data_IF_513591347501
#
_entry.id   IF_513591347501
#
_cell.length_a   1.000
_cell.length_b   1.000
_cell.length_c   1.000
_cell.angle_alpha   90.00
_cell.angle_beta   90.00
_cell.angle_gamma   90.00
#
_symmetry.space_group_name_H-M   'P 1'
#
loop_
_entity.id
_entity.type
_entity.pdbx_description
1 polymer ?
#
# COMPACT_ATOMS: atom_id res chain seq x y z
N UNK A 1 2.67 -0.90 -17.99
CA UNK A 1 1.31 -0.38 -17.54
C UNK A 1 1.50 -0.53 -15.72
N UNK A 2 0.78 0.17 -15.14
CA UNK A 2 0.74 -0.05 -13.65
C UNK A 2 -0.57 -0.26 -13.07
N UNK A 3 -0.76 -1.20 -12.12
CA UNK A 3 -2.20 -1.10 -11.72
C UNK A 3 -2.05 -0.36 -10.14
N UNK A 4 -3.22 0.74 -10.20
CA UNK A 4 -3.57 1.59 -9.12
C UNK A 4 -4.92 0.86 -8.35
N UNK A 5 -4.95 0.66 -7.18
CA UNK A 5 -6.12 -0.34 -7.22
C UNK A 5 -6.87 0.61 -5.47
N UNK A 6 -7.55 0.89 -5.08
CA UNK A 6 -8.39 1.93 -4.07
C UNK A 6 -9.30 1.48 -3.03
N UNK A 7 -9.29 1.41 -2.05
CA UNK A 7 -10.49 1.32 -1.03
C UNK A 7 -11.23 2.73 -1.46
N UNK A 8 -12.34 2.29 -0.22
CA UNK A 8 -12.94 3.54 -0.51
C UNK A 8 -13.25 4.38 1.07
N UNK A 9 -13.73 3.51 1.95
CA UNK A 9 -13.85 3.95 2.92
C UNK A 9 -12.76 4.68 3.54
N UNK A 10 -12.49 6.20 3.93
CA UNK A 10 -11.29 6.33 4.56
C UNK A 10 -10.61 6.96 3.55
N UNK A 11 -10.30 6.18 2.60
CA UNK A 11 -9.69 5.93 1.13
C UNK A 11 -10.03 6.96 0.36
N UNK A 12 -10.77 7.08 -0.43
CA UNK A 12 -11.46 8.34 -1.65
C UNK A 12 -12.86 8.99 -0.42
N UNK A 13 -13.22 8.54 0.71
CA UNK A 13 -14.37 9.22 1.25
C UNK A 13 -14.43 9.31 2.51
N UNK A 14 -14.56 10.49 3.30
CA UNK A 14 -14.57 10.55 4.44
C UNK A 14 -15.86 9.84 5.17
N UNK A 15 -15.77 8.14 4.76
CA UNK A 15 -16.90 7.81 5.08
C UNK A 15 -16.83 6.57 6.29
N UNK A 16 -15.60 6.13 6.69
CA UNK A 16 -15.28 5.11 7.66
C UNK A 16 -15.85 5.23 8.94
N UNK A 17 -16.05 6.50 9.56
CA UNK A 17 -16.81 6.55 11.03
C UNK A 17 -18.08 6.34 10.95
N UNK A 18 -18.92 6.79 9.78
CA UNK A 18 -20.16 7.01 9.60
C UNK A 18 -20.37 5.26 9.56
N UNK A 19 -19.76 4.63 8.40
CA UNK A 19 -20.23 3.61 8.26
C UNK A 19 -19.96 2.30 8.84
N UNK A 20 -18.85 2.58 10.40
CA UNK A 20 -18.69 1.43 10.82
C UNK A 20 -19.82 2.12 12.28
N UNK A 21 -20.15 3.23 12.34
CA UNK A 21 -21.60 3.82 13.44
C UNK A 21 -23.07 2.49 12.82
N UNK A 22 -22.93 3.01 12.06
CA UNK A 22 -24.32 2.27 10.69
C UNK A 22 -24.33 0.96 10.76
N UNK A 23 -23.27 0.04 10.20
CA UNK A 23 -23.39 -1.59 10.04
C UNK A 23 -23.57 -1.82 11.60
N UNK A 24 -22.90 -1.45 12.84
CA UNK A 24 -23.28 -1.67 13.86
C UNK A 24 -24.49 -1.96 14.47
N UNK A 25 -25.22 -0.74 14.16
CA UNK A 25 -26.63 -0.13 14.53
C UNK A 25 -27.51 -1.22 13.21
N UNK A 26 -27.29 -1.55 12.10
CA UNK A 26 -27.87 -2.42 11.10
C UNK A 26 -27.80 -3.86 12.01
N UNK A 27 -26.77 -4.52 12.02
CA UNK A 27 -26.61 -5.59 13.07
C UNK A 27 -27.34 -5.81 14.17
N UNK A 28 -27.29 -4.67 15.06
CA UNK A 28 -28.12 -4.63 16.13
C UNK A 28 -29.80 -4.63 15.98
N UNK A 29 -29.79 -3.96 15.33
CA UNK A 29 -31.65 -3.68 14.50
C UNK A 29 -32.37 -5.19 14.06
N UNK A 30 -31.29 -5.81 13.41
CA UNK A 30 -31.85 -6.53 12.86
C UNK A 30 -31.52 -8.50 13.60
N UNK A 31 -30.54 -8.19 14.56
CA UNK A 31 -29.97 -9.39 15.45
C UNK A 31 -29.90 -9.13 17.08
N UNK A 32 -30.52 -7.56 16.80
CA UNK A 32 -30.87 -7.93 18.56
C UNK A 32 -29.46 -7.09 19.63
N UNK A 33 -29.80 -8.04 20.73
CA UNK A 33 -28.95 -7.81 21.77
C UNK A 33 -27.29 -8.46 21.47
N UNK A 34 -27.12 -8.77 20.32
CA UNK A 34 -25.85 -9.27 20.25
C UNK A 34 -24.40 -8.96 20.86
N UNK A 35 -23.57 -9.26 21.15
CA UNK A 35 -22.15 -9.23 21.68
C UNK A 35 -21.34 -8.54 20.45
N UNK A 36 -20.47 -7.18 20.33
CA UNK A 36 -20.01 -7.06 19.04
C UNK A 36 -18.51 -7.07 19.79
N UNK A 37 -17.71 -7.05 19.10
CA UNK A 37 -16.05 -6.38 18.92
C UNK A 37 -15.93 -5.12 19.31
N UNK A 38 -14.85 -4.88 20.06
CA UNK A 38 -14.70 -3.43 20.19
C UNK A 38 -14.10 -2.37 18.81
N UNK A 39 -13.28 -2.99 18.22
CA UNK A 39 -12.41 -2.76 17.13
C UNK A 39 -12.50 -3.46 16.38
N UNK A 40 -12.38 -2.95 14.74
CA UNK A 40 -11.86 -3.59 13.13
C UNK A 40 -11.38 -4.95 13.39
N UNK A 41 -10.47 -4.15 13.84
CA UNK A 41 -8.77 -5.02 13.52
C UNK A 41 -8.99 -6.23 14.72
N UNK A 42 -9.62 -6.66 15.63
CA UNK A 42 -9.94 -7.67 16.46
C UNK A 42 -11.08 -8.67 15.73
N UNK A 43 -11.38 -8.60 14.67
CA UNK A 43 -11.95 -9.70 13.74
C UNK A 43 -11.35 -10.04 12.78
N UNK A 44 -11.39 -11.70 12.22
CA UNK A 44 -10.28 -12.13 11.50
C UNK A 44 -10.32 -11.70 10.26
N UNK A 45 -11.33 -11.47 9.43
CA UNK A 45 -11.94 -10.36 8.29
C UNK A 45 -12.11 -9.33 8.40
N UNK A 46 -11.40 -8.63 7.91
CA UNK A 46 -11.78 -7.15 8.17
C UNK A 46 -12.48 -6.32 6.70
N UNK A 47 -13.91 -7.25 6.56
CA UNK A 47 -15.05 -7.43 5.60
C UNK A 47 -16.42 -7.49 6.34
N UNK A 48 -17.44 -6.78 5.72
CA UNK A 48 -18.38 -6.45 6.17
C UNK A 48 -19.39 -7.80 6.31
N UNK A 49 -19.19 -8.94 5.57
CA UNK A 49 -19.32 -10.26 4.98
C UNK A 49 -18.49 -10.90 6.15
N UNK A 50 -17.09 -10.93 6.64
CA UNK A 50 -16.72 -11.44 7.14
C UNK A 50 -16.59 -11.01 9.15
N UNK A 51 -17.31 -9.61 9.33
CA UNK A 51 -17.17 -9.05 10.24
C UNK A 51 -18.46 -9.78 10.45
N UNK A 52 -19.60 -9.80 10.11
CA UNK A 52 -20.79 -10.18 10.48
C UNK A 52 -21.08 -11.73 10.40
N UNK A 53 -20.14 -12.54 10.07
CA UNK A 53 -19.88 -14.02 10.31
C UNK A 53 -19.32 -14.27 11.66
N UNK A 54 -18.29 -13.49 12.12
CA UNK A 54 -17.76 -13.32 13.04
C UNK A 54 -19.00 -13.34 14.29
N UNK A 55 -19.58 -12.10 14.41
CA UNK A 55 -20.84 -11.84 14.98
C UNK A 55 -21.68 -13.15 15.22
N UNK A 56 -22.09 -13.53 14.17
CA UNK A 56 -23.09 -14.73 14.36
C UNK A 56 -22.46 -15.68 14.68
N UNK A 57 -21.37 -16.24 14.82
CA UNK A 57 -20.39 -17.49 15.59
C UNK A 57 -20.36 -16.72 16.91
N UNK A 58 -19.69 -15.68 16.94
CA UNK A 58 -19.76 -15.14 18.65
C UNK A 58 -20.33 -14.89 19.33
N UNK A 59 -21.97 -15.03 19.07
CA UNK A 59 -23.14 -14.72 19.54
C UNK A 59 -24.30 -15.89 19.24
N UNK A 60 -23.74 -17.50 18.88
CA UNK A 60 -24.09 -18.77 18.69
C UNK A 60 -25.53 -18.78 17.40
N UNK A 61 -25.12 -17.53 16.83
CA UNK A 61 -26.40 -17.24 16.06
C UNK A 61 -26.36 -18.07 14.42
N UNK A 62 -27.11 -18.88 13.74
CA UNK A 62 -27.11 -20.38 12.46
C UNK A 62 -26.72 -18.67 11.37
N UNK A 63 -25.84 -19.09 10.69
CA UNK A 63 -25.27 -18.32 9.34
C UNK A 63 -26.06 -18.28 8.51
N UNK A 64 -27.58 -17.87 8.29
CA UNK A 64 -28.33 -18.00 7.66
C UNK A 64 -28.05 -16.93 6.03
N UNK A 65 -28.75 -17.19 5.09
CA UNK A 65 -28.74 -16.01 4.05
C UNK A 65 -29.90 -14.93 4.02
N UNK A 66 -30.47 -15.33 4.83
CA UNK A 66 -32.16 -14.91 5.65
C UNK A 66 -31.05 -13.68 6.48
N UNK A 67 -30.32 -14.13 7.04
CA UNK A 67 -29.51 -13.12 8.35
C UNK A 67 -28.70 -12.32 7.36
N UNK A 68 -27.70 -12.50 6.36
CA UNK A 68 -26.91 -11.57 5.69
C UNK A 68 -27.33 -10.87 5.18
N UNK A 69 -28.48 -11.24 3.91
CA UNK A 69 -29.32 -10.06 3.40
C UNK A 69 -30.21 -8.73 4.16
N UNK A 70 -30.80 -9.50 5.75
CA UNK A 70 -31.77 -8.34 6.20
C UNK A 70 -30.49 -7.59 7.13
N UNK A 71 -29.67 -8.25 7.30
CA UNK A 71 -28.49 -6.90 7.82
C UNK A 71 -28.22 -5.94 6.36
N UNK A 72 -27.18 -6.35 5.69
CA UNK A 72 -27.30 -5.68 4.27
C UNK A 72 -28.03 -4.51 3.97
N UNK A 73 -29.51 -5.33 4.01
CA UNK A 73 -30.77 -4.13 3.31
C UNK A 73 -31.06 -2.82 4.47
N UNK A 74 -30.73 -3.59 5.96
CA UNK A 74 -30.63 -2.86 6.93
C UNK A 74 -29.89 -1.33 7.04
N UNK A 75 -28.31 -1.78 6.99
CA UNK A 75 -27.19 -1.62 6.64
C UNK A 75 -27.65 0.34 5.60
N UNK A 76 -28.02 -0.63 4.32
CA UNK A 76 -28.61 0.59 3.17
C UNK A 76 -29.48 1.16 3.14
N UNK A 77 -30.38 0.92 4.06
CA UNK A 77 -31.40 1.79 4.38
C UNK A 77 -31.14 2.91 5.44
N UNK A 78 -29.96 2.58 6.44
CA UNK A 78 -29.22 3.02 7.35
C UNK A 78 -28.19 4.27 6.61
N UNK A 79 -27.86 4.38 5.66
CA UNK A 79 -27.12 4.99 5.01
C UNK A 79 -27.50 5.92 3.88
N UNK A 80 -28.85 5.47 3.44
CA UNK A 80 -29.73 6.51 2.74
C UNK A 80 -30.28 7.73 3.41
N UNK A 81 -30.91 6.95 5.16
CA UNK A 81 -31.34 8.50 5.71
C UNK A 81 -30.09 9.02 6.43
N UNK A 82 -28.97 8.59 6.36
CA UNK A 82 -27.54 9.35 6.96
C UNK A 82 -27.50 10.60 6.07
N UNK A 83 -27.68 10.06 4.30
CA UNK A 83 -27.24 10.68 3.34
C UNK A 83 -28.17 11.57 3.15
N UNK A 84 -29.47 11.81 3.20
CA UNK A 84 -30.65 12.41 3.41
C UNK A 84 -30.72 13.50 4.44
N UNK A 85 -29.97 13.26 5.41
CA UNK A 85 -30.27 14.00 7.16
C UNK A 85 -28.97 14.73 6.64
N UNK A 86 -27.50 14.42 6.78
CA UNK A 86 -26.45 14.80 6.65
C UNK A 86 -25.79 15.79 5.31
N UNK A 87 -26.03 14.67 4.00
CA UNK A 87 -26.11 15.28 2.84
C UNK A 87 -24.77 14.02 2.70
N UNK A 88 -24.35 14.42 1.20
CA UNK A 88 -23.28 13.17 0.56
C UNK A 88 -22.32 13.62 1.19
N UNK A 89 -21.82 11.92 1.24
CA UNK A 89 -20.26 11.71 1.81
C UNK A 89 -19.17 12.70 1.10
N UNK A 90 -18.25 13.40 2.18
CA UNK A 90 -17.45 14.38 1.43
C UNK A 90 -15.85 13.22 0.74
N UNK A 91 -15.27 13.66 -0.58
CA UNK A 91 -14.26 12.81 -0.80
C UNK A 91 -13.09 13.77 -0.26
N UNK A 92 -12.53 12.42 0.05
CA UNK A 92 -11.11 13.07 0.30
C UNK A 92 -10.50 13.52 -0.47
N UNK A 93 -9.81 15.27 -0.08
CA UNK A 93 -9.76 16.38 -1.37
C UNK A 93 -8.85 15.61 -2.45
N UNK A 94 -9.38 15.88 -3.42
CA UNK A 94 -9.03 15.46 -4.84
C UNK A 94 -9.37 13.97 -5.13
N UNK A 95 -9.85 13.06 -4.78
CA UNK A 95 -9.78 12.41 -4.86
C UNK A 95 -10.57 11.05 -5.98
N UNK A 96 -11.70 11.90 -6.55
CA UNK A 96 -12.22 11.94 -7.58
C UNK A 96 -11.23 12.64 -8.86
N UNK A 97 -10.75 13.53 -8.73
CA UNK A 97 -9.75 14.36 -9.85
C UNK A 97 -8.61 12.92 -10.02
N UNK A 98 -8.23 12.57 -9.22
CA UNK A 98 -6.60 11.66 -9.44
C UNK A 98 -7.30 10.55 -9.99
N UNK A 99 -8.67 9.46 -9.85
CA UNK A 99 -9.05 8.43 -9.89
C UNK A 99 -9.24 8.67 -11.71
N UNK A 100 -9.96 9.94 -12.21
CA UNK A 100 -10.33 10.74 -13.37
C UNK A 100 -8.97 10.26 -14.34
N UNK A 101 -8.06 10.72 -13.36
CA UNK A 101 -6.66 11.10 -14.39
C UNK A 101 -6.06 10.06 -14.57
N UNK A 102 -5.88 8.83 -13.82
CA UNK A 102 -5.65 7.58 -13.73
C UNK A 102 -6.50 6.93 -14.94
N UNK A 103 -7.56 7.25 -14.97
CA UNK A 103 -8.55 5.80 -15.93
C UNK A 103 -8.11 6.23 -17.14
N UNK A 104 -8.05 8.12 -17.27
CA UNK A 104 -7.84 8.37 -18.82
C UNK A 104 -6.51 8.11 -19.09
N UNK A 105 -5.54 7.76 -18.11
CA UNK A 105 -3.86 7.68 -18.58
C UNK A 105 -3.87 6.30 -18.82
N UNK A 106 -3.54 6.15 -20.51
CA UNK A 106 -2.36 4.48 -20.80
C UNK A 106 -1.60 4.34 -20.60
N UNK A 107 -1.28 4.79 -19.41
CA UNK A 107 0.14 3.90 -18.57
C UNK A 107 -0.81 3.40 -17.33
N UNK A 108 -1.64 3.65 -17.01
CA UNK A 108 -2.40 2.95 -15.72
C UNK A 108 -3.89 2.24 -16.14
N UNK A 109 -4.21 1.61 -15.02
CA UNK A 109 -5.06 0.82 -15.25
C UNK A 109 -5.44 0.66 -13.57
N UNK A 110 -7.10 1.07 -13.30
CA UNK A 110 -7.77 1.58 -12.21
C UNK A 110 -8.98 0.41 -12.01
N UNK A 111 -8.83 -0.21 -10.68
CA UNK A 111 -9.93 -0.79 -10.07
C UNK A 111 -10.67 -0.05 -8.33
N UNK A 112 -11.39 -0.30 -8.15
CA UNK A 112 -11.74 -0.48 -6.59
C UNK A 112 -11.98 -1.75 -6.25
N UNK A 113 -11.49 -2.02 -4.80
CA UNK A 113 -11.04 -3.18 -4.15
C UNK A 113 -11.43 -3.31 -2.50
N UNK A 114 -12.51 -2.69 -2.23
CA UNK A 114 -13.00 -2.39 -0.80
C UNK A 114 -13.80 -3.49 -0.18
N UNK A 115 -13.76 -3.78 1.51
CA UNK A 115 -14.50 -4.81 2.24
C UNK A 115 -15.96 -4.12 2.58
N UNK A 116 -16.44 -3.19 1.79
CA UNK A 116 -17.68 -3.02 2.13
C UNK A 116 -18.48 -4.20 1.10
N UNK A 117 -20.11 -3.96 1.13
CA UNK A 117 -20.81 -4.31 0.35
C UNK A 117 -21.11 -3.87 -0.62
N UNK A 118 -20.88 -4.56 -2.17
CA UNK A 118 -21.31 -3.72 -3.23
C UNK A 118 -22.50 -2.23 -3.35
N UNK A 119 -23.52 -2.87 -2.60
CA UNK A 119 -24.54 -1.85 -2.58
C UNK A 119 -24.15 -0.45 -1.87
N UNK A 120 -23.84 -0.71 -0.75
CA UNK A 120 -23.38 0.21 0.12
C UNK A 120 -21.57 1.03 -0.52
N UNK A 121 -21.00 0.65 -0.98
CA UNK A 121 -20.17 0.89 -1.43
C UNK A 121 -20.73 1.90 -2.76
N UNK A 122 -21.43 1.34 -3.93
CA UNK A 122 -22.38 2.31 -4.97
C UNK A 122 -22.70 3.09 -4.48
N UNK A 123 -23.82 2.91 -3.80
CA UNK A 123 -24.42 4.44 -2.75
C UNK A 123 -23.15 5.28 -2.65
N UNK A 124 -22.27 5.30 -1.32
CA UNK A 124 -21.86 6.38 -0.95
C UNK A 124 -20.63 6.66 -2.00
N UNK A 125 -19.96 6.13 -2.88
CA UNK A 125 -19.81 6.91 -4.18
C UNK A 125 -20.40 7.59 -5.12
N UNK A 126 -22.49 6.89 -5.20
CA UNK A 126 -22.64 8.01 -6.57
C UNK A 126 -23.30 8.83 -5.12
N UNK A 127 -23.04 9.60 -4.27
CA UNK A 127 -23.82 10.28 -3.04
C UNK A 127 -22.43 11.46 -3.56
N UNK A 128 -21.25 11.12 -3.51
CA UNK A 128 -19.92 11.82 -3.50
C UNK A 128 -19.67 12.15 -5.02
N UNK A 129 -20.52 12.02 -5.67
CA UNK A 129 -20.15 12.32 -7.18
C UNK A 129 -19.02 11.41 -8.08
N UNK A 130 -18.83 10.88 -7.46
CA UNK A 130 -17.40 9.93 -7.17
C UNK A 130 -17.40 9.15 -9.05
N UNK A 131 -17.22 9.63 -10.34
CA UNK A 131 -17.34 8.69 -10.76
C UNK A 131 -16.58 7.26 -10.83
N UNK A 132 -16.77 6.39 -11.19
CA UNK A 132 -16.49 5.05 -11.30
C UNK A 132 -16.89 4.28 -12.11
N UNK A 133 -17.55 4.99 -13.73
CA UNK A 133 -18.04 3.93 -14.71
C UNK A 133 -16.60 3.45 -15.65
N UNK A 134 -16.98 2.18 -15.73
CA UNK A 134 -15.99 1.42 -16.85
C UNK A 134 -14.64 0.91 -15.55
N UNK A 135 -14.72 1.38 -14.00
CA UNK A 135 -13.74 0.84 -13.38
C UNK A 135 -14.09 -0.39 -12.97
N UNK A 136 -13.28 -1.43 -12.62
CA UNK A 136 -14.13 -2.83 -11.70
C UNK A 136 -13.74 -2.25 -10.36
N UNK A 137 -15.01 -2.70 -9.98
CA UNK A 137 -15.37 -2.64 -8.40
C UNK A 137 -15.63 -4.16 -7.75
N UNK A 138 -14.34 -4.57 -6.98
CA UNK A 138 -14.79 -6.12 -5.96
C UNK A 138 -14.89 -5.25 -4.56
N UNK A 139 -16.07 -6.26 -3.84
CA UNK A 139 -16.59 -6.28 -2.86
C UNK A 139 -16.30 -7.16 -2.06
N UNK A 140 -17.03 -7.23 -0.58
CA UNK A 140 -16.80 -8.25 -0.32
C UNK A 140 -18.64 -9.69 -0.38
N UNK A 141 -19.03 -9.05 -1.26
CA UNK A 141 -19.54 -9.86 -1.72
C UNK A 141 -19.56 -10.77 -3.08
N UNK A 142 -17.75 -10.25 -3.20
CA UNK A 142 -17.22 -11.50 -4.34
C UNK A 142 -16.59 -12.25 -3.30
N UNK A 143 -15.43 -11.61 -2.35
CA UNK A 143 -15.61 -12.97 -1.54
C UNK A 143 -14.91 -12.09 -0.19
N UNK A 144 -14.77 -12.95 1.17
CA UNK A 144 -14.55 -12.82 2.38
C UNK A 144 -13.37 -12.23 2.82
N UNK A 145 -12.36 -12.81 1.80
CA UNK A 145 -10.71 -12.12 2.39
C UNK A 145 -10.40 -11.07 1.72
N UNK A 146 -9.43 -10.14 2.57
CA UNK A 146 -9.25 -8.60 1.47
C UNK A 146 -8.01 -8.95 0.54
N UNK A 147 -7.57 -9.92 0.51
CA UNK A 147 -6.51 -10.78 -0.06
C UNK A 147 -7.05 -11.10 -1.65
N UNK A 148 -8.25 -11.53 -1.44
CA UNK A 148 -8.67 -12.60 -2.57
C UNK A 148 -9.72 -11.19 -3.00
N UNK A 149 -10.15 -10.21 -2.35
CA UNK A 149 -10.96 -8.96 -3.27
C UNK A 149 -9.48 -8.41 -3.73
N UNK A 150 -8.94 -7.80 -3.44
CA UNK A 150 -7.47 -7.38 -4.08
C UNK A 150 -6.77 -7.97 -5.33
N UNK A 151 -6.77 -9.42 -5.41
CA UNK A 151 -6.34 -10.05 -6.61
C UNK A 151 -7.32 -10.56 -7.42
N UNK A 152 -8.50 -9.90 -7.13
CA UNK A 152 -9.42 -10.64 -8.00
C UNK A 152 -10.16 -9.30 -8.60
N UNK A 153 -9.68 -8.10 -7.95
CA UNK A 153 -9.68 -6.20 -8.38
C UNK A 153 -8.52 -6.57 -9.72
N UNK A 154 -7.06 -6.82 -9.50
CA UNK A 154 -5.98 -6.67 -10.61
C UNK A 154 -6.18 -7.37 -11.73
N UNK A 155 -6.70 -9.34 -11.26
CA UNK A 155 -7.40 -9.87 -12.38
C UNK A 155 -8.11 -9.25 -13.11
N UNK A 156 -9.34 -8.48 -12.42
CA UNK A 156 -10.28 -7.58 -13.44
C UNK A 156 -9.23 -6.67 -14.71
N UNK A 157 -8.27 -5.87 -14.35
CA UNK A 157 -7.69 -4.97 -15.10
C UNK A 157 -6.95 -6.14 -15.73
N UNK A 158 -6.59 -7.19 -15.81
CA UNK A 158 -5.68 -8.35 -17.17
C UNK A 158 -4.63 -8.57 -16.41
N UNK A 159 -3.60 -8.72 -17.12
CA UNK A 159 -2.17 -9.24 -16.69
C UNK A 159 -1.05 -8.34 -17.09
N UNK A 160 0.28 -8.64 -16.67
CA UNK A 160 1.31 -7.77 -17.07
C UNK A 160 1.79 -6.38 -16.61
N UNK A 161 1.34 -6.31 -15.60
CA UNK A 161 1.32 -4.77 -14.80
C UNK A 161 3.07 -5.19 -13.80
N UNK A 162 3.71 -3.73 -14.50
CA UNK A 162 5.07 -3.87 -14.20
C UNK A 162 4.90 -3.23 -12.19
N UNK A 163 3.63 -2.71 -12.25
CA UNK A 163 3.51 -2.41 -10.71
C UNK A 163 2.47 -2.72 -10.38
N UNK A 164 2.38 -3.41 -8.89
CA UNK A 164 0.58 -2.70 -8.09
C UNK A 164 0.83 -1.71 -7.28
N UNK A 165 -0.46 -0.57 -7.07
CA UNK A 165 0.12 -0.05 -5.94
C UNK A 165 -1.53 -0.31 -5.24
N UNK A 166 -1.94 -0.42 -4.00
CA UNK A 166 -3.03 -0.11 -3.44
C UNK A 166 -2.69 0.97 -2.29
N UNK A 167 -4.18 1.74 -2.25
CA UNK A 167 -4.48 2.92 -1.77
C UNK A 167 -5.57 2.54 -0.46
N UNK A 168 -5.22 2.40 0.69
CA UNK A 168 -5.81 2.45 1.84
C UNK A 168 -5.47 2.91 3.14
N UNK A 169 -6.37 2.88 4.31
CA UNK A 169 -6.68 3.64 5.57
C UNK A 169 -6.25 2.57 6.70
N UNK A 170 -7.02 1.19 6.39
CA UNK A 170 -6.53 0.35 7.49
C UNK A 170 -4.84 -0.31 7.56
N UNK A 171 -4.84 -0.65 8.66
CA UNK A 171 -4.01 -1.98 9.32
C UNK A 171 -4.11 -2.83 8.42
N UNK A 172 -5.35 -3.35 7.81
CA UNK A 172 -5.63 -4.74 7.23
C UNK A 172 -5.36 -4.66 6.01
N UNK A 173 -5.32 -3.51 5.16
CA UNK A 173 -4.75 -2.91 3.80
C UNK A 173 -3.44 -2.95 3.90
N UNK A 174 -2.65 -2.84 4.74
CA UNK A 174 -1.45 -2.72 4.64
C UNK A 174 -0.57 -4.39 4.95
N UNK A 175 -1.18 -5.03 5.90
CA UNK A 175 -0.97 -6.75 5.83
C UNK A 175 -1.32 -7.32 4.62
N UNK A 176 -2.88 -7.07 4.10
CA UNK A 176 -2.79 -7.74 2.76
C UNK A 176 -2.31 -7.19 1.75
N UNK A 177 -1.58 -5.97 1.60
CA UNK A 177 -0.27 -5.47 0.47
C UNK A 177 0.81 -6.55 0.99
N UNK A 178 1.32 -6.05 2.10
CA UNK A 178 2.54 -7.15 2.27
C UNK A 178 2.48 -8.64 2.39
N UNK A 179 1.51 -9.41 2.11
CA UNK A 179 1.33 -10.64 1.87
C UNK A 179 1.35 -10.59 0.25
N UNK A 180 0.87 -9.89 -0.43
CA UNK A 180 0.13 -9.91 -2.17
C UNK A 180 1.84 -9.57 -2.54
N UNK A 181 2.59 -8.48 -2.39
CA UNK A 181 4.02 -8.09 -2.37
C UNK A 181 4.19 -6.71 -2.82
N UNK A 182 2.45 -6.09 -2.34
CA UNK A 182 1.79 -4.98 -3.43
C UNK A 182 2.35 -3.72 -2.59
N UNK A 183 2.96 -2.56 -3.25
CA UNK A 183 2.77 -1.59 -2.69
C UNK A 183 2.06 -0.63 -2.24
N UNK A 184 1.91 -0.53 -0.83
CA UNK A 184 0.74 0.32 0.22
C UNK A 184 1.02 1.55 0.38
N UNK A 185 -0.23 2.76 0.09
CA UNK A 185 0.27 3.88 -0.05
C UNK A 185 -0.52 4.30 1.49
N UNK A 186 -0.27 4.51 1.86
CA UNK A 186 -1.73 4.63 3.28
C UNK A 186 -2.52 6.34 3.05
N UNK A 187 -3.38 6.11 3.31
CA UNK A 187 -4.43 7.14 3.67
C UNK A 187 -4.60 7.82 4.67
N UNK A 188 -5.29 9.13 5.06
CA UNK A 188 -5.43 9.34 6.65
C UNK A 188 -4.88 9.11 7.55
N UNK A 189 -5.27 9.95 8.58
CA UNK A 189 -4.01 10.19 10.03
C UNK A 189 -3.51 9.27 10.76
N UNK A 190 -4.38 7.57 11.18
CA UNK A 190 -4.49 6.26 11.41
C UNK A 190 -2.97 5.90 11.38
N UNK A 191 -2.92 5.83 10.05
CA UNK A 191 -1.17 5.53 8.91
C UNK A 191 -0.35 6.00 8.68
N UNK A 192 -0.20 7.92 9.68
CA UNK A 192 0.25 9.15 8.87
C UNK A 192 0.30 8.94 7.22
N UNK A 193 -0.74 8.74 6.96
CA UNK A 193 -0.90 8.74 5.27
C UNK A 193 -1.29 10.24 4.83
N UNK A 194 -1.59 9.83 3.25
CA UNK A 194 -1.89 11.01 2.40
C UNK A 194 -3.53 11.79 3.41
N UNK A 195 -3.40 12.91 3.28
CA UNK A 195 -4.72 13.56 4.07
C UNK A 195 -5.22 14.54 2.56
N UNK A 196 -4.94 14.20 1.38
CA UNK A 196 -4.90 15.19 0.61
C UNK A 196 -4.31 14.22 -1.15
N UNK A 197 -5.68 14.21 -2.30
CA UNK A 197 -4.80 13.61 -3.25
C UNK A 197 -4.27 15.03 -4.44
N UNK A 198 -4.60 16.80 -3.71
CA UNK A 198 -4.38 17.45 -4.54
C UNK A 198 -2.83 17.86 -4.30
N UNK A 199 -2.43 17.86 -5.89
CA UNK A 199 -0.90 17.82 -5.92
C UNK A 199 -0.32 16.34 -6.06
N UNK A 200 -0.75 15.28 -5.69
CA UNK A 200 -0.32 13.80 -5.22
C UNK A 200 -0.23 13.32 -7.00
N UNK A 201 0.33 13.31 -7.30
CA UNK A 201 1.00 12.57 -8.92
C UNK A 201 1.31 11.71 -8.12
N UNK A 202 0.26 10.41 -8.72
CA UNK A 202 0.66 8.75 -8.26
C UNK A 202 2.31 8.55 -8.72
N UNK A 203 3.09 8.14 -7.73
CA UNK A 203 4.45 7.97 -7.52
C UNK A 203 5.17 7.26 -8.75
N UNK A 204 4.33 6.54 -9.43
CA UNK A 204 4.84 5.56 -10.18
C UNK A 204 4.80 6.53 -12.14
N UNK A 205 5.07 7.45 -11.61
CA UNK A 205 6.50 7.43 -13.25
C UNK A 205 7.69 6.14 -12.85
N UNK A 206 7.18 4.91 -13.51
CA UNK A 206 8.03 3.84 -13.50
C UNK A 206 9.04 3.62 -12.38
N UNK A 207 8.68 2.67 -11.17
CA UNK A 207 9.80 1.73 -10.84
C UNK A 207 10.14 0.72 -11.56
N UNK A 208 11.12 0.80 -12.48
CA UNK A 208 11.67 -0.56 -13.45
C UNK A 208 13.20 -1.06 -12.84
N UNK A 209 13.07 -3.04 -13.43
CA UNK A 209 14.26 -2.93 -12.55
C UNK A 209 15.62 -1.92 -13.56
N UNK A 210 16.45 -2.03 -12.93
CA UNK A 210 17.31 -1.73 -13.08
C UNK A 210 18.27 -2.06 -14.55
N UNK A 211 18.95 -1.46 -15.27
CA UNK A 211 19.85 -2.27 -15.82
C UNK A 211 21.45 -1.97 -16.19
N UNK A 212 22.57 -2.52 -16.86
CA UNK A 212 23.46 -1.47 -16.86
C UNK A 212 23.54 -0.26 -16.94
N UNK A 213 23.00 0.35 -18.02
CA UNK A 213 22.59 1.45 -18.60
C UNK A 213 22.45 3.04 -17.56
N UNK A 214 21.90 2.21 -16.40
CA UNK A 214 21.11 2.83 -15.59
C UNK A 214 22.60 3.83 -14.28
N UNK A 215 23.39 2.92 -15.22
CA UNK A 215 25.26 3.12 -13.62
C UNK A 215 25.51 4.76 -13.37
N UNK A 216 25.43 5.56 -14.14
CA UNK A 216 25.86 7.11 -14.21
C UNK A 216 24.78 7.99 -13.65
N UNK A 217 23.20 7.02 -14.06
CA UNK A 217 22.06 8.24 -13.15
C UNK A 217 22.23 7.08 -11.94
N UNK A 218 22.50 5.94 -11.16
CA UNK A 218 22.28 5.75 -9.87
C UNK A 218 23.38 6.68 -9.78
N UNK A 219 24.61 6.73 -10.06
CA UNK A 219 25.69 7.18 -9.50
C UNK A 219 25.51 8.74 -9.20
N UNK A 220 24.67 9.51 -10.03
CA UNK A 220 24.30 10.45 -9.92
C UNK A 220 23.49 10.64 -8.86
N UNK A 221 22.29 9.96 -8.48
CA UNK A 221 21.75 10.07 -7.39
C UNK A 221 22.34 9.49 -6.11
N UNK A 222 23.53 8.30 -5.71
CA UNK A 222 24.16 8.29 -5.03
C UNK A 222 24.92 9.37 -3.90
N UNK A 223 25.46 10.07 -4.89
CA UNK A 223 26.42 11.47 -4.71
C UNK A 223 25.76 12.66 -4.61
N UNK A 224 24.19 13.22 -4.71
CA UNK A 224 23.35 14.08 -4.74
C UNK A 224 22.42 14.07 -3.14
N UNK A 225 22.89 13.06 -2.64
CA UNK A 225 22.44 12.58 -1.25
C UNK A 225 22.92 13.38 -0.25
N UNK A 226 21.97 14.31 0.62
CA UNK A 226 22.62 14.84 2.08
C UNK A 226 23.18 14.30 3.04
N UNK A 227 22.24 13.24 3.31
CA UNK A 227 22.91 12.15 4.24
C UNK A 227 23.47 11.27 4.20
N UNK A 228 24.62 11.24 4.55
CA UNK A 228 25.42 9.67 4.20
C UNK A 228 26.17 10.12 2.70
N UNK A 229 26.59 11.57 2.99
CA UNK A 229 27.03 11.65 1.47
C UNK A 229 28.77 11.14 1.23
N UNK A 230 28.81 10.24 0.15
CA UNK A 230 30.01 9.93 -0.31
C UNK A 230 30.51 10.64 -1.54
N UNK A 231 31.80 11.48 -1.71
CA UNK A 231 32.29 12.05 -2.95
C UNK A 231 32.53 10.74 -4.09
N UNK A 232 32.94 11.35 -5.26
CA UNK A 232 33.11 9.91 -6.28
C UNK A 232 34.56 9.08 -5.86
N UNK A 233 34.91 9.90 -5.15
CA UNK A 233 36.48 9.78 -4.81
C UNK A 233 36.66 8.49 -3.51
N UNK A 234 35.55 8.60 -2.29
CA UNK A 234 35.57 7.99 -1.53
C UNK A 234 34.74 6.76 -2.08
N UNK A 235 33.89 6.20 -2.68
CA UNK A 235 32.90 5.50 -3.52
C UNK A 235 33.80 4.58 -4.54
N UNK A 236 34.81 5.23 -4.89
CA UNK A 236 35.85 4.34 -5.82
C UNK A 236 37.16 3.57 -4.80
N UNK A 237 37.28 4.56 -3.59
CA UNK A 237 38.12 3.98 -2.28
C UNK A 237 37.04 3.08 -1.82
N UNK A 238 36.14 2.62 -2.14
CA UNK A 238 35.29 1.62 -0.61
C UNK A 238 34.94 0.50 -1.94
N UNK A 239 35.81 0.64 -3.35
CA UNK A 239 35.35 -0.46 -4.58
C UNK A 239 34.29 -0.29 -5.44
N UNK A 240 33.10 0.84 -5.17
CA UNK A 240 31.90 0.99 -5.24
C UNK A 240 32.40 1.94 -6.73
N UNK A 241 32.17 1.45 -7.61
CA UNK A 241 32.47 1.91 -9.36
C UNK A 241 31.30 1.45 -10.29
N UNK A 242 30.97 2.51 -11.04
CA UNK A 242 29.94 1.72 -12.39
C UNK A 242 30.16 0.46 -12.74
N UNK A 243 31.51 0.48 -13.11
CA UNK A 243 31.94 -1.10 -13.76
C UNK A 243 31.42 -1.83 -13.01
N UNK A 244 32.24 -1.83 -11.79
CA UNK A 244 32.14 -2.94 -10.91
C UNK A 244 30.25 -3.51 -10.28
N UNK A 245 29.58 -2.76 -10.06
CA UNK A 245 28.18 -2.25 -9.81
C UNK A 245 27.74 -2.74 -11.23
N UNK A 246 27.56 -2.70 -12.52
CA UNK A 246 27.40 -3.07 -13.77
C UNK A 246 27.52 -4.41 -13.62
N UNK A 247 28.81 -5.14 -13.46
CA UNK A 247 29.25 -6.46 -13.16
C UNK A 247 28.49 -7.33 -12.16
N UNK A 248 28.23 -7.08 -11.50
CA UNK A 248 27.37 -7.40 -9.97
C UNK A 248 25.82 -7.58 -10.12
N UNK A 249 25.11 -6.72 -11.43
CA UNK A 249 24.07 -6.79 -11.40
C UNK A 249 23.63 -7.83 -12.41
N UNK A 250 25.23 -8.26 -13.49
CA UNK A 250 25.03 -9.31 -14.18
C UNK A 250 25.14 -10.91 -13.89
N UNK A 251 25.60 -10.72 -12.19
CA UNK A 251 25.58 -11.67 -11.49
C UNK A 251 24.25 -12.45 -10.64
N UNK A 252 23.25 -13.33 -10.61
CA UNK A 252 22.54 -13.53 -10.62
C UNK A 252 22.21 -13.49 -8.90
N UNK A 253 22.71 -12.87 -7.84
CA UNK A 253 22.89 -12.38 -6.14
C UNK A 253 21.92 -10.84 -6.45
N UNK A 254 22.91 -10.36 -7.13
CA UNK A 254 22.15 -8.42 -6.46
C UNK A 254 21.17 -8.08 -7.78
N UNK A 255 20.12 -7.65 -7.36
CA UNK A 255 19.01 -7.15 -7.94
C UNK A 255 18.83 -5.65 -7.90
N UNK A 256 18.64 -4.96 -8.49
CA UNK A 256 18.52 -3.36 -8.23
C UNK A 256 17.14 -2.93 -9.30
N UNK A 257 16.41 -2.06 -8.67
CA UNK A 257 15.24 -1.06 -9.26
C UNK A 257 15.82 0.80 -9.39
N UNK A 258 15.09 1.13 -10.43
CA UNK A 258 14.93 2.54 -10.38
C UNK A 258 14.15 3.33 -10.51
N UNK A 259 13.52 4.23 -9.89
CA UNK A 259 12.50 5.34 -9.79
C UNK A 259 12.65 6.23 -11.32
N UNK A 260 11.91 6.56 -11.65
CA UNK A 260 12.31 7.65 -13.01
C UNK A 260 10.74 8.62 -12.36
N UNK A 261 11.36 9.62 -12.92
CA UNK A 261 10.47 10.84 -12.86
C UNK A 261 10.83 11.83 -14.38
N UNK A 262 9.77 11.75 -15.43
CA UNK A 262 10.10 12.79 -16.62
C UNK A 262 10.85 11.53 -17.55
N UNK A 263 10.96 10.62 -16.96
CA UNK A 263 12.18 9.69 -18.10
C UNK A 263 13.47 9.69 -17.14
N UNK A 264 14.07 10.28 -16.45
CA UNK A 264 15.04 10.55 -15.15
C UNK A 264 15.55 9.62 -13.91
N UNK A 265 16.09 8.96 -13.86
CA UNK A 265 16.23 8.19 -12.78
C UNK A 265 16.29 9.33 -11.70
N UNK A 266 15.80 9.30 -10.72
CA UNK A 266 15.87 10.12 -9.34
C UNK A 266 15.27 9.40 -8.08
N UNK A 267 15.43 7.98 -7.88
CA UNK A 267 16.09 7.17 -6.88
C UNK A 267 16.22 5.77 -6.97
N UNK A 268 17.00 4.98 -6.05
CA UNK A 268 17.44 3.86 -6.75
C UNK A 268 17.41 2.46 -5.75
N UNK A 269 17.06 1.16 -5.39
CA UNK A 269 17.43 0.09 -4.47
C UNK A 269 18.88 -0.88 -5.17
N UNK A 270 19.02 -1.25 -3.93
CA UNK A 270 20.12 -2.50 -4.44
C UNK A 270 19.72 -3.58 -3.69
N UNK A 271 19.73 -4.83 -3.50
CA UNK A 271 19.25 -5.80 -3.00
C UNK A 271 20.18 -7.04 -2.99
N UNK A 272 20.77 -7.73 -2.14
CA UNK A 272 21.82 -8.83 -2.37
C UNK A 272 21.13 -10.51 -2.14
N UNK A 273 20.73 -11.19 -2.93
CA UNK A 273 19.84 -12.60 -2.42
C UNK A 273 20.51 -13.20 -1.48
N UNK A 274 21.72 -13.66 -1.68
CA UNK A 274 22.51 -14.32 -0.63
C UNK A 274 22.25 -14.17 0.43
N UNK A 275 22.75 -12.55 1.44
CA UNK A 275 22.42 -12.38 2.69
C UNK A 275 21.43 -11.60 2.90
N UNK A 276 20.26 -12.05 1.94
CA UNK A 276 19.24 -11.38 1.89
C UNK A 276 18.68 -9.79 2.54
N UNK A 277 19.94 -8.97 1.94
CA UNK A 277 19.79 -7.13 2.19
C UNK A 277 19.61 -6.51 1.33
N UNK A 278 18.68 -5.38 1.58
CA UNK A 278 18.93 -4.24 0.84
C UNK A 278 20.06 -3.66 1.14
N UNK A 279 20.64 -3.75 0.38
CA UNK A 279 21.74 -2.66 0.36
C UNK A 279 22.15 -1.24 0.18
N UNK A 280 21.21 -0.76 -0.47
CA UNK A 280 20.94 0.43 -0.79
C UNK A 280 19.61 0.84 -1.00
N UNK A 281 19.54 2.35 -0.81
CA UNK A 281 18.28 3.03 -1.10
C UNK A 281 17.96 4.21 -1.24
N UNK A 282 18.21 4.64 -2.20
CA UNK A 282 18.67 6.34 -1.85
C UNK A 282 17.44 6.62 -3.33
N UNK A 283 16.84 8.33 -2.84
CA UNK A 283 15.81 9.04 -3.55
C UNK A 283 17.18 10.73 -3.72
N UNK A 284 16.90 11.43 -5.01
CA UNK A 284 17.39 12.57 -5.18
C UNK A 284 16.50 13.48 -3.91
N UNK A 285 17.26 14.29 -3.09
CA UNK A 285 16.73 15.37 -1.97
C UNK A 285 15.02 16.12 -2.31
N UNK A 286 15.02 16.72 -3.61
CA UNK A 286 13.59 17.06 -4.15
C UNK A 286 12.90 15.95 -4.55
N UNK A 287 12.79 15.08 -4.44
CA UNK A 287 11.87 13.55 -4.23
C UNK A 287 11.64 12.89 -3.34
N UNK A 288 12.25 13.44 -1.96
CA UNK A 288 12.08 12.76 -1.04
C UNK A 288 10.37 13.34 0.23
N UNK A 289 9.98 12.62 0.34
CA UNK A 289 8.88 12.55 1.33
C UNK A 289 7.83 12.63 -0.08
N UNK A 290 7.74 11.54 -1.28
CA UNK A 290 6.85 11.40 -2.39
C UNK A 290 6.56 9.87 -2.00
N UNK A 291 7.29 9.16 -1.28
CA UNK A 291 6.84 7.71 -1.25
C UNK A 291 7.85 7.09 -1.95
N UNK A 292 8.73 7.49 -2.74
CA UNK A 292 9.47 7.27 -3.71
C UNK A 292 10.75 5.53 -3.17
N UNK A 293 10.74 6.50 -1.79
CA UNK A 293 11.83 5.69 -1.11
C UNK A 293 10.76 4.48 -0.51
N UNK A 294 9.90 4.15 -0.29
CA UNK A 294 8.98 3.78 -0.10
C UNK A 294 8.98 2.53 -1.35
N UNK A 295 8.00 2.69 -2.44
CA UNK A 295 8.25 1.89 -3.12
C UNK A 295 9.46 1.32 -3.32
N UNK A 296 10.64 1.74 -3.78
CA UNK A 296 11.90 1.03 -3.82
C UNK A 296 12.70 0.18 -2.88
N UNK A 297 11.86 0.29 -1.51
CA UNK A 297 11.76 -0.69 -0.46
C UNK A 297 11.48 -1.56 -0.66
N UNK A 298 9.98 -1.63 -0.87
CA UNK A 298 9.07 -2.97 -1.12
C UNK A 298 9.00 -3.78 -2.19
N UNK A 299 9.68 -3.06 -3.45
CA UNK A 299 9.89 -4.41 -4.39
C UNK A 299 11.65 -4.78 -4.19
N UNK A 300 12.32 -4.29 -3.39
CA UNK A 300 13.37 -5.00 -3.07
C UNK A 300 13.32 -6.22 -1.97
N UNK A 301 12.38 -5.64 -1.19
CA UNK A 301 11.64 -6.49 0.02
C UNK A 301 11.03 -7.82 -0.85
N UNK A 302 9.89 -7.38 -1.65
CA UNK A 302 9.21 -8.44 -2.25
C UNK A 302 9.93 -9.51 -2.94
N UNK A 303 11.16 -9.02 -3.72
CA UNK A 303 12.39 -9.75 -4.60
C UNK A 303 12.47 -10.94 -3.54
N UNK A 304 13.27 -10.28 -2.79
CA UNK A 304 13.84 -11.39 -1.37
C UNK A 304 13.19 -12.78 -0.96
N UNK A 305 12.17 -11.62 -0.99
CA UNK A 305 10.75 -13.02 -0.13
C UNK A 305 10.67 -13.71 -1.10
N UNK A 306 10.40 -13.35 -2.50
CA UNK A 306 9.96 -13.88 -3.30
C UNK A 306 11.19 -15.63 -3.90
N UNK A 307 12.65 -15.02 -3.31
CA UNK A 307 13.81 -15.58 -3.98
C UNK A 307 13.47 -16.89 -2.16
N UNK A 308 13.15 -16.74 -1.56
CA UNK A 308 13.33 -17.92 -0.39
C UNK A 308 12.66 -16.53 0.97
N UNK A 309 11.99 -17.40 1.34
CA UNK A 309 11.26 -17.34 2.34
C UNK A 309 12.13 -16.68 3.95
N UNK A 310 12.07 -15.58 4.94
CA UNK A 310 12.49 -15.48 5.98
C UNK A 310 13.06 -13.83 6.06
N UNK A 311 13.69 -13.85 6.77
CA UNK A 311 14.23 -12.45 7.61
C UNK A 311 14.25 -11.63 5.99
N UNK A 312 14.42 -10.39 5.96
CA UNK A 312 14.72 -9.25 5.35
C UNK A 312 15.42 -8.37 6.42
N UNK A 313 16.69 -7.85 5.96
CA UNK A 313 17.65 -6.92 6.55
C UNK A 313 18.61 -6.02 5.64
N UNK A 314 18.69 -5.18 6.64
CA UNK A 314 19.42 -3.70 6.20
C UNK A 314 20.12 -3.05 7.01
N UNK A 315 21.59 -1.92 6.53
CA UNK A 315 21.97 -1.40 7.39
C UNK A 315 21.79 -0.37 6.96
N UNK A 316 21.86 0.79 8.57
CA UNK A 316 21.61 2.49 8.39
C UNK A 316 22.02 2.64 9.63
N UNK A 317 22.79 3.81 10.14
CA UNK A 317 22.98 4.49 11.17
C UNK A 317 22.01 5.23 12.24
N UNK A 318 22.29 5.17 13.35
CA UNK A 318 20.86 5.66 14.46
C UNK A 318 20.45 6.39 13.99
N UNK A 319 21.51 7.37 14.32
CA UNK A 319 21.58 8.85 13.65
C UNK A 319 21.07 9.17 12.25
N UNK A 320 20.42 8.88 11.44
CA UNK A 320 20.15 8.67 10.30
C UNK A 320 18.59 8.94 9.92
N UNK A 321 18.16 9.92 9.58
CA UNK A 321 16.77 10.23 9.21
C UNK A 321 16.32 9.02 8.94
N UNK A 322 16.84 8.04 7.89
CA UNK A 322 16.65 6.46 7.37
C UNK A 322 16.04 5.47 8.59
N UNK A 323 16.76 5.18 9.74
CA UNK A 323 16.77 4.75 10.74
C UNK A 323 15.11 4.95 10.97
N UNK A 324 14.84 6.13 11.46
CA UNK A 324 13.45 6.57 11.93
C UNK A 324 12.01 6.40 10.82
N UNK A 325 12.64 6.13 9.54
CA UNK A 325 11.92 5.65 8.11
C UNK A 325 11.80 4.61 8.47
N UNK A 326 12.56 3.67 8.92
CA UNK A 326 12.38 1.90 8.47
C UNK A 326 11.84 1.21 9.93
N UNK A 327 11.89 2.14 10.82
CA UNK A 327 11.57 1.92 11.73
C UNK A 327 9.82 1.92 11.91
N UNK A 328 9.44 3.50 12.00
CA UNK A 328 8.19 3.39 11.39
C UNK A 328 7.20 2.05 10.26
N UNK A 329 7.93 1.44 9.54
CA UNK A 329 7.88 0.64 8.79
C UNK A 329 8.07 -0.73 9.27
N UNK A 330 7.91 -1.19 10.70
CA UNK A 330 7.45 -2.20 10.93
C UNK A 330 9.47 -2.90 11.73
N UNK A 331 10.33 -2.02 10.89
CA UNK A 331 11.38 -3.16 10.86
C UNK A 331 12.59 -2.98 12.47
N UNK A 332 12.66 -3.86 12.79
CA UNK A 332 13.37 -4.24 13.90
C UNK A 332 14.62 -4.27 13.92
N UNK A 333 14.77 -3.54 15.05
CA UNK A 333 16.73 -3.32 15.24
C UNK A 333 17.16 -4.34 16.09
N UNK A 334 18.15 -4.86 15.66
CA UNK A 334 18.62 -6.63 16.39
C UNK A 334 19.47 -6.05 17.09
N UNK A 335 19.61 -4.62 17.95
CA UNK A 335 20.65 -4.49 18.50
C UNK A 335 22.31 -5.00 18.24
N UNK A 336 22.46 -5.52 17.38
CA UNK A 336 24.06 -5.91 16.69
C UNK A 336 24.33 -4.36 15.81
N UNK A 337 25.51 -4.17 15.78
CA UNK A 337 26.23 -3.12 15.02
C UNK A 337 27.07 -4.00 14.02
N UNK A 338 27.33 -3.22 12.74
CA UNK A 338 28.37 -3.63 12.08
C UNK A 338 29.86 -3.11 12.80
N UNK A 339 31.05 -4.08 13.02
CA UNK A 339 32.63 -3.62 13.49
C UNK A 339 33.17 -2.36 13.10
N UNK A 340 32.63 -2.39 11.86
CA UNK A 340 33.35 -1.11 11.05
C UNK A 340 33.21 0.33 10.57
N UNK A 341 31.18 0.16 10.56
CA UNK A 341 30.80 1.31 10.43
C UNK A 341 30.16 2.34 11.64
N UNK A 342 29.58 0.93 12.34
CA UNK A 342 29.10 1.25 13.96
C UNK A 342 27.67 1.19 13.29
N UNK A 343 27.17 1.30 11.72
CA UNK A 343 25.34 1.02 11.68
C UNK A 343 25.14 -0.27 12.27
N UNK A 344 23.96 -0.06 12.70
CA UNK A 344 22.77 -1.09 12.98
C UNK A 344 22.23 -1.54 12.17
N UNK A 345 21.91 -3.25 12.16
CA UNK A 345 21.35 -3.96 11.48
C UNK A 345 19.92 -3.67 11.74
N UNK A 346 18.80 -3.57 11.21
CA UNK A 346 17.08 -3.50 11.60
C UNK A 346 16.75 -5.12 10.53
N UNK A 347 15.43 -5.46 10.82
CA UNK A 347 15.12 -7.03 10.33
C UNK A 347 13.43 -6.57 9.94
N UNK A 348 13.12 -7.00 9.06
CA UNK A 348 11.87 -7.12 8.52
C UNK A 348 11.11 -8.85 8.48
N UNK A 349 10.15 -9.43 9.35
CA UNK A 349 10.24 -10.70 9.59
C UNK A 349 9.10 -10.91 8.24
#
# INVERSE_FOLDING_TARGET
MHAVIFDIDGTLLHSAAADDALYRQAVRDVLGGVSLRARLHDYDFVTDTGILRSILEDNAIARTRAHLDAVRDRFVELLEAHIERHGPFDEIPGAGGLLRSLAESPQHAVALATGGWRESAELKLRSARIDHAGIPLVTSDDHLERTAIMETALHRLGENFASVSYYGDGPWDRRACAVLGWHFVPVGTELDGLNSYIGHAPIFEDVRAMSVDDMDAIFRVRTSVVDNRLSPGELRELGLTPQRVAAMLGEDDLSGWCALSGGDVVGFSLATASTREVNALFVLPEYCGRGIGQALLDIAVYHLRRLAPGTVRLRTAPEMPAYGFYRRRGWKDTGDAHEESGDVFLELE
#
